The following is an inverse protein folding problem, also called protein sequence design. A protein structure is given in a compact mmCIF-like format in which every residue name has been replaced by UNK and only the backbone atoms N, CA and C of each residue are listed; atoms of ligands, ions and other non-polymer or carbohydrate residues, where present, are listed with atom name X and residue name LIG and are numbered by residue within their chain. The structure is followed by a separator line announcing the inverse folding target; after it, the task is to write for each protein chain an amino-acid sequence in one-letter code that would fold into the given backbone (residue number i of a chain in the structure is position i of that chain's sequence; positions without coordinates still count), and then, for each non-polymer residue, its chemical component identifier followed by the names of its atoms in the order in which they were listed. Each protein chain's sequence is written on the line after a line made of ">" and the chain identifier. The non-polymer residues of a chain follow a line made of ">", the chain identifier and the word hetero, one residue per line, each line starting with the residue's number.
data_IF_961638889767
#
_entry.id   IF_961638889767
#
_cell.length_a   1.000
_cell.length_b   1.000
_cell.length_c   1.000
_cell.angle_alpha   90.00
_cell.angle_beta   90.00
_cell.angle_gamma   90.00
#
_symmetry.space_group_name_H-M   'P 1'
#
loop_
_entity.id
_entity.type
_entity.pdbx_description
1 polymer ?
#
# COMPACT_ATOMS: atom_id res chain seq x y z
N UNK A 1 -3.17 19.29 -5.74
CA UNK A 1 -4.12 17.97 -5.33
C UNK A 1 -3.27 17.98 -3.92
N UNK A 2 -3.56 17.73 -2.63
CA UNK A 2 -2.55 17.31 -1.39
C UNK A 2 -2.68 15.79 -0.74
N UNK A 3 -1.69 15.04 -0.29
CA UNK A 3 -1.93 13.90 0.50
C UNK A 3 -1.60 14.10 1.51
N UNK A 4 -2.31 13.92 2.59
CA UNK A 4 -2.16 14.20 3.66
C UNK A 4 -1.90 12.76 4.16
N UNK A 5 -0.25 12.66 5.64
CA UNK A 5 0.30 11.87 5.86
C UNK A 5 -0.48 11.03 7.05
N UNK A 6 -1.97 11.09 7.08
CA UNK A 6 -2.84 10.60 8.15
C UNK A 6 -3.26 9.15 7.78
N UNK A 7 -3.54 8.28 8.70
CA UNK A 7 -3.78 6.69 8.29
C UNK A 7 -5.49 6.89 8.42
N UNK A 8 -5.97 6.08 7.37
CA UNK A 8 -7.86 5.78 7.99
C UNK A 8 -7.74 4.92 9.20
N UNK A 9 -8.97 4.76 10.18
CA UNK A 9 -8.97 4.12 11.60
C UNK A 9 -8.72 2.88 11.08
N UNK A 10 -7.21 2.23 11.87
CA UNK A 10 -7.58 0.65 11.76
C UNK A 10 -8.47 -0.52 12.08
N UNK A 11 -9.47 0.54 13.11
CA UNK A 11 -9.80 -0.76 13.21
C UNK A 11 -11.50 -0.58 12.78
N UNK A 12 -11.64 -0.14 11.53
CA UNK A 12 -12.60 -0.07 10.75
C UNK A 12 -11.89 -0.81 9.20
N UNK A 13 -10.56 -0.41 8.98
CA UNK A 13 -10.10 -0.58 7.83
C UNK A 13 -10.11 -2.52 8.01
N UNK A 14 -9.91 -2.52 8.98
CA UNK A 14 -9.36 -4.41 9.27
C UNK A 14 -10.95 -5.46 9.02
N UNK A 15 -12.13 -4.37 8.94
CA UNK A 15 -12.97 -5.63 7.80
C UNK A 15 -13.31 -4.98 6.93
N UNK A 16 -12.82 -4.22 5.99
CA UNK A 16 -12.47 -3.97 4.55
C UNK A 16 -12.44 -4.76 3.15
N UNK A 17 -13.70 -4.59 2.77
CA UNK A 17 -13.06 -5.90 1.57
C UNK A 17 -12.45 -5.41 0.34
N UNK A 18 -11.64 -5.91 -0.27
CA UNK A 18 -10.75 -5.07 -1.48
C UNK A 18 -9.68 -6.09 -1.93
N UNK A 19 -8.75 -5.69 -3.00
CA UNK A 19 -7.65 -6.36 -3.64
C UNK A 19 -7.38 -5.57 -4.67
N UNK A 20 -6.45 -6.28 -5.03
CA UNK A 20 -5.62 -5.64 -6.58
C UNK A 20 -6.38 -5.92 -7.50
N UNK A 21 -6.23 -4.67 -8.09
CA UNK A 21 -7.25 -4.79 -9.56
C UNK A 21 -6.18 -4.53 -10.75
N UNK A 22 -6.13 -5.02 -12.10
CA UNK A 22 -5.70 -5.27 -12.86
C UNK A 22 -6.50 -4.39 -14.28
N UNK A 23 -6.26 -3.96 -15.23
CA UNK A 23 -6.52 -4.26 -16.38
C UNK A 23 -6.06 -4.59 -17.63
N UNK A 24 -6.81 -5.65 -18.40
CA UNK A 24 -6.26 -6.25 -19.36
C UNK A 24 -7.96 -6.08 -20.58
N UNK A 25 -7.38 -5.77 -21.43
CA UNK A 25 -8.27 -5.85 -23.10
C UNK A 25 -7.61 -7.52 -23.64
N UNK A 26 -8.98 -8.13 -23.55
CA UNK A 26 -9.11 -9.51 -24.07
C UNK A 26 -9.95 -9.49 -25.32
N UNK A 27 -8.85 -9.75 -26.59
CA UNK A 27 -9.97 -9.69 -28.05
C UNK A 27 -10.23 -11.67 -28.74
N UNK A 28 -11.39 -11.52 -28.79
CA UNK A 28 -11.60 -13.16 -29.17
C UNK A 28 -11.31 -13.04 -30.81
N UNK A 29 -10.92 -14.04 -31.20
CA UNK A 29 -10.59 -14.36 -32.44
C UNK A 29 -11.52 -14.96 -33.63
N UNK A 30 -12.00 -14.93 -34.85
CA UNK A 30 -12.53 -15.81 -35.36
C UNK A 30 -12.41 -17.54 -35.58
N UNK A 31 -11.04 -17.51 -34.85
CA UNK A 31 -10.14 -18.95 -34.71
C UNK A 31 -10.94 -19.53 -33.55
N UNK A 32 -11.40 -18.62 -32.42
CA UNK A 32 -11.97 -19.23 -31.35
C UNK A 32 -10.08 -18.74 -29.94
N UNK A 33 -9.53 -18.07 -30.82
CA UNK A 33 -8.20 -18.07 -29.82
C UNK A 33 -8.62 -16.78 -29.36
N UNK A 34 -7.20 -16.20 -28.60
CA UNK A 34 -7.71 -15.01 -27.50
C UNK A 34 -5.95 -14.32 -27.33
N UNK A 35 -6.28 -13.15 -27.76
CA UNK A 35 -5.21 -12.24 -27.38
C UNK A 35 -5.45 -11.27 -26.33
N UNK A 36 -4.40 -10.76 -25.27
CA UNK A 36 -4.69 -10.47 -24.02
C UNK A 36 -3.83 -9.34 -24.08
N UNK A 37 -3.97 -8.20 -23.99
CA UNK A 37 -3.34 -7.00 -23.98
C UNK A 37 -3.52 -6.30 -22.80
N UNK A 38 -2.37 -6.05 -22.23
CA UNK A 38 -2.42 -5.30 -20.87
C UNK A 38 -2.21 -4.08 -20.93
N UNK A 39 -3.24 -3.34 -20.69
CA UNK A 39 -3.53 -2.09 -20.54
C UNK A 39 -2.77 -0.79 -19.61
N UNK A 40 -2.75 -1.65 -18.29
CA UNK A 40 -2.24 -1.39 -17.01
C UNK A 40 -0.72 -1.93 -16.73
N UNK A 41 0.88 -1.45 -16.26
CA UNK A 41 1.49 -2.17 -16.46
C UNK A 41 1.88 -2.50 -14.85
N UNK A 42 0.97 -1.85 -13.79
CA UNK A 42 0.98 -2.51 -12.19
C UNK A 42 -0.63 -1.98 -12.37
N UNK A 43 -0.81 -2.86 -11.08
CA UNK A 43 -1.90 -3.03 -10.37
C UNK A 43 -2.51 -1.75 -9.66
N UNK A 44 -3.64 -1.33 -9.83
CA UNK A 44 -3.83 -0.29 -8.34
C UNK A 44 -5.18 -1.43 -7.37
N UNK A 45 -4.72 -0.82 -6.59
CA UNK A 45 -5.72 -1.66 -5.42
C UNK A 45 -6.65 -0.56 -4.90
N UNK A 46 -8.31 -1.43 -4.78
CA UNK A 46 -9.55 -1.07 -4.73
C UNK A 46 -10.16 -1.53 -3.22
N UNK A 47 -10.86 -0.70 -2.85
CA UNK A 47 -11.26 -1.36 -1.19
C UNK A 47 -12.67 -0.88 -1.13
N UNK A 48 -13.87 -1.56 -0.10
CA UNK A 48 -14.81 -1.10 0.23
C UNK A 48 -14.91 -1.41 1.66
N UNK A 49 -14.76 -0.23 2.34
CA UNK A 49 -14.62 0.12 4.20
C UNK A 49 -15.99 0.06 4.69
N UNK A 50 -16.92 0.25 4.16
CA UNK A 50 -18.40 -0.28 4.70
C UNK A 50 -18.44 -1.07 5.56
N UNK A 51 -17.72 -2.21 5.29
CA UNK A 51 -17.70 -4.02 6.46
C UNK A 51 -17.32 -3.54 7.65
N UNK A 52 -16.36 -2.70 7.81
CA UNK A 52 -15.40 -2.09 9.18
C UNK A 52 -16.04 -1.50 9.77
N UNK A 53 -17.18 -1.01 9.91
CA UNK A 53 -18.29 0.18 10.72
C UNK A 53 -18.95 -0.84 11.37
N UNK A 54 -19.18 -0.85 12.52
CA UNK A 54 -19.30 -1.73 13.70
C UNK A 54 -20.22 -1.07 14.86
N UNK A 55 -20.25 0.52 15.14
CA UNK A 55 -20.94 1.14 16.17
C UNK A 55 -20.98 2.38 15.94
N UNK A 56 -21.85 3.34 16.01
CA UNK A 56 -22.16 4.52 15.74
C UNK A 56 -20.72 5.74 15.99
N UNK A 57 -19.95 5.70 17.02
CA UNK A 57 -18.26 6.16 16.77
C UNK A 57 -17.65 5.72 15.96
N UNK A 58 -17.80 4.78 15.29
CA UNK A 58 -17.24 4.09 13.76
C UNK A 58 -17.27 5.05 12.52
N UNK A 59 -18.89 5.22 12.89
CA UNK A 59 -19.92 5.79 11.53
C UNK A 59 -19.14 7.32 11.42
N UNK A 60 -19.30 7.72 13.09
CA UNK A 60 -18.80 9.78 13.36
C UNK A 60 -17.21 9.82 12.76
N UNK A 61 -16.69 8.73 13.50
CA UNK A 61 -15.02 8.90 12.76
C UNK A 61 -14.85 8.65 11.26
N UNK A 62 -15.97 8.41 10.47
CA UNK A 62 -15.89 7.81 9.02
C UNK A 62 -16.21 9.48 8.02
N UNK A 63 -16.87 9.86 8.75
CA UNK A 63 -17.94 11.20 8.42
C UNK A 63 -16.91 12.05 8.67
N UNK A 64 -16.47 12.55 10.00
CA UNK A 64 -15.23 13.58 10.24
C UNK A 64 -13.55 12.98 9.53
N UNK A 65 -13.52 11.84 9.33
CA UNK A 65 -12.40 11.50 8.07
C UNK A 65 -12.56 11.95 6.76
N UNK A 66 -13.79 11.59 6.09
CA UNK A 66 -14.43 11.87 4.85
C UNK A 66 -14.41 13.33 4.73
N UNK A 67 -14.93 14.50 5.36
CA UNK A 67 -14.78 15.53 5.68
C UNK A 67 -14.00 16.33 5.76
N UNK A 68 -12.89 16.15 6.51
CA UNK A 68 -11.90 16.62 6.58
C UNK A 68 -10.72 16.19 5.27
N UNK A 69 -11.09 15.15 4.33
CA UNK A 69 -10.25 14.88 3.18
C UNK A 69 -10.74 15.38 2.01
N UNK A 70 -11.96 16.31 1.92
CA UNK A 70 -12.95 16.47 0.69
C UNK A 70 -12.88 15.54 -0.32
N UNK A 71 -14.34 14.83 0.42
CA UNK A 71 -14.32 13.36 -0.50
C UNK A 71 -13.44 12.89 -1.03
N UNK A 72 -13.23 12.73 -2.55
CA UNK A 72 -12.14 12.58 -3.63
C UNK A 72 -11.16 13.33 -3.58
N UNK A 73 -10.93 14.57 -3.23
CA UNK A 73 -10.09 15.76 -3.47
C UNK A 73 -8.56 15.16 -2.78
N UNK A 74 -8.14 15.04 -1.36
CA UNK A 74 -7.15 14.27 -1.03
C UNK A 74 -6.54 13.52 -0.53
N UNK A 75 -5.69 12.30 -0.81
CA UNK A 75 -5.12 10.97 -0.49
C UNK A 75 -4.55 10.98 1.01
N UNK A 76 -5.20 10.28 1.38
CA UNK A 76 -4.48 9.37 2.62
C UNK A 76 -3.92 8.20 2.83
N UNK A 77 -3.13 7.66 3.75
CA UNK A 77 -2.81 5.99 4.30
C UNK A 77 -4.06 5.09 4.57
N UNK A 78 -3.86 4.04 3.56
CA UNK A 78 -4.95 2.89 4.25
C UNK A 78 -4.12 1.62 4.67
N UNK A 79 -4.30 0.90 5.59
CA UNK A 79 -3.23 -0.36 6.57
C UNK A 79 -4.17 -1.18 5.17
N UNK A 80 -3.82 -2.07 4.79
CA UNK A 80 -4.30 -2.93 4.31
C UNK A 80 -3.96 -4.63 4.53
N UNK A 81 -4.83 -4.70 5.75
CA UNK A 81 -4.56 -5.86 6.45
C UNK A 81 -4.21 -7.21 5.72
N UNK A 82 -4.66 -7.50 4.69
CA UNK A 82 -4.25 -8.67 3.38
C UNK A 82 -2.41 -8.44 3.47
N UNK A 83 -2.23 -7.14 2.83
CA UNK A 83 -0.96 -6.91 2.01
C UNK A 83 -0.27 -6.15 3.12
N UNK A 84 -0.21 -5.70 4.27
CA UNK A 84 0.62 -4.44 4.72
C UNK A 84 2.15 -4.62 4.73
N UNK A 85 2.45 -6.13 4.73
CA UNK A 85 4.35 -5.77 5.60
C UNK A 85 5.11 -6.75 4.04
N UNK A 86 6.28 -6.27 4.09
CA UNK A 86 7.18 -6.67 3.59
C UNK A 86 7.71 -8.64 3.45
N UNK A 87 7.05 -9.09 4.81
CA UNK A 87 7.00 -10.89 4.78
C UNK A 87 5.71 -11.19 4.70
N UNK A 88 5.66 -12.74 4.91
CA UNK A 88 4.29 -13.41 4.93
C UNK A 88 3.67 -12.36 6.42
N UNK A 89 2.05 -12.66 6.34
CA UNK A 89 1.25 -12.65 7.09
C UNK A 89 1.94 -13.36 8.87
N UNK A 90 2.49 -14.52 8.65
CA UNK A 90 2.47 -14.77 9.96
C UNK A 90 4.00 -15.15 10.10
N UNK A 91 4.95 -14.06 9.62
CA UNK A 91 6.38 -14.04 10.13
C UNK A 91 6.82 -12.42 10.01
N UNK A 92 7.51 -12.78 11.41
CA UNK A 92 7.86 -11.26 11.89
C UNK A 92 8.65 -10.15 10.40
N UNK A 93 8.64 -9.46 10.76
CA UNK A 93 9.33 -8.42 9.78
C UNK A 93 11.42 -8.86 10.34
N UNK A 94 12.08 -8.68 8.96
CA UNK A 94 13.58 -9.27 9.38
C UNK A 94 14.02 -8.02 8.18
N UNK A 95 15.13 -7.27 8.45
CA UNK A 95 15.98 -6.72 7.75
C UNK A 95 16.23 -7.36 6.35
N UNK A 96 15.89 -8.59 5.95
CA UNK A 96 16.30 -9.48 4.99
C UNK A 96 15.30 -9.76 3.97
N UNK A 97 13.72 -9.44 4.21
CA UNK A 97 13.02 -9.96 3.26
C UNK A 97 12.70 -9.28 2.14
N UNK A 98 13.30 -8.27 1.96
CA UNK A 98 13.13 -7.95 0.56
C UNK A 98 14.80 -7.02 -0.09
N UNK A 99 14.92 -7.88 -1.39
CA UNK A 99 16.34 -7.10 -1.99
C UNK A 99 15.74 -5.74 -2.74
N UNK A 100 15.77 -4.59 -2.15
CA UNK A 100 15.71 -3.35 -2.85
C UNK A 100 16.89 -2.91 -3.58
N UNK A 101 18.15 -3.24 -3.81
CA UNK A 101 18.92 -2.75 -4.90
C UNK A 101 20.30 -3.71 -4.97
N UNK A 102 21.57 -3.17 -5.38
CA UNK A 102 22.75 -3.47 -4.99
C UNK A 102 23.39 -2.23 -5.25
N UNK A 103 24.11 -2.51 -4.07
CA UNK A 103 25.49 -1.02 -3.90
C UNK A 103 26.23 -1.11 -5.37
N UNK A 104 26.78 0.13 -5.68
CA UNK A 104 27.56 0.45 -7.07
C UNK A 104 28.78 0.86 -6.58
N UNK A 105 29.15 1.50 -4.83
CA UNK A 105 29.95 2.45 -4.50
C UNK A 105 30.02 3.79 -4.51
N UNK A 106 28.85 4.35 -5.10
CA UNK A 106 28.64 5.96 -5.56
C UNK A 106 27.04 6.01 -5.04
N UNK A 107 25.95 5.09 -5.72
CA UNK A 107 24.79 5.01 -5.09
C UNK A 107 24.37 5.03 -3.58
N UNK A 108 23.66 5.87 -2.83
CA UNK A 108 23.34 6.22 -1.30
C UNK A 108 21.61 5.92 -1.63
N UNK A 109 20.86 6.04 -2.07
CA UNK A 109 19.41 6.57 -2.48
C UNK A 109 18.73 4.74 -2.75
N UNK A 110 18.08 4.35 -2.28
CA UNK A 110 17.23 2.83 -2.53
C UNK A 110 15.59 2.92 -2.32
N UNK A 111 15.38 2.29 -3.51
CA UNK A 111 13.69 2.56 -3.24
C UNK A 111 13.19 1.63 -2.56
N UNK A 112 12.22 1.78 -1.46
CA UNK A 112 11.44 0.41 -1.04
C UNK A 112 10.35 -0.38 -1.91
N UNK A 113 11.12 -2.08 -2.07
CA UNK A 113 9.87 -2.45 -2.93
C UNK A 113 9.87 -3.92 -2.13
N UNK A 114 8.52 -4.22 -2.86
CA UNK A 114 7.78 -5.95 -2.53
C UNK A 114 7.89 -6.23 -3.54
N UNK A 115 8.73 -7.41 -3.72
CA UNK A 115 8.24 -8.79 -4.33
C UNK A 115 7.45 -9.54 -4.56
N UNK A 116 6.42 -10.20 -5.25
CA UNK A 116 5.23 -11.08 -5.35
C UNK A 116 5.85 -11.72 -6.29
N UNK A 117 6.03 -13.39 -6.25
CA UNK A 117 6.66 -14.28 -6.52
C UNK A 117 5.68 -15.37 -6.68
N UNK A 118 5.19 -16.00 -8.29
CA UNK A 118 4.96 -17.48 -7.86
C UNK A 118 5.50 -17.93 -9.11
N UNK A 119 5.91 -19.46 -9.01
CA UNK A 119 7.01 -20.18 -9.80
C UNK A 119 7.88 -19.37 -10.16
N UNK A 120 7.99 -18.85 -12.06
CA UNK A 120 9.07 -18.23 -12.33
C UNK A 120 8.30 -16.95 -12.62
N UNK A 121 7.22 -16.25 -12.06
CA UNK A 121 6.80 -15.11 -12.32
C UNK A 121 7.24 -14.07 -11.38
N UNK A 122 7.16 -12.96 -11.59
CA UNK A 122 7.63 -11.53 -10.59
C UNK A 122 7.18 -10.55 -11.06
N UNK A 123 6.35 -10.24 -9.72
CA UNK A 123 6.07 -8.59 -10.25
C UNK A 123 6.53 -7.73 -9.01
N UNK A 124 7.07 -6.59 -8.96
CA UNK A 124 7.55 -5.85 -8.34
C UNK A 124 6.99 -4.45 -7.96
N UNK A 125 6.10 -4.55 -6.54
CA UNK A 125 5.43 -3.53 -6.45
C UNK A 125 6.65 -1.73 -5.70
N UNK A 126 6.84 -0.81 -5.72
CA UNK A 126 7.10 0.04 -5.47
C UNK A 126 6.56 0.50 -4.10
N UNK A 127 6.93 0.81 -2.79
CA UNK A 127 6.08 1.32 -1.70
C UNK A 127 7.05 2.42 -1.45
N UNK A 128 5.80 3.73 -1.85
CA UNK A 128 5.83 4.81 -0.95
C UNK A 128 5.35 5.12 0.09
N UNK A 129 4.70 4.29 0.89
CA UNK A 129 4.22 4.74 2.39
C UNK A 129 4.86 4.00 3.27
N UNK A 130 5.87 3.74 3.11
CA UNK A 130 6.41 2.89 4.80
C UNK A 130 5.43 3.40 6.21
N UNK A 131 5.73 2.79 7.21
CA UNK A 131 5.35 3.22 8.25
C UNK A 131 6.43 3.22 8.85
N UNK A 132 6.74 4.44 9.80
CA UNK A 132 7.32 5.22 10.41
C UNK A 132 7.84 4.07 11.42
N UNK A 133 9.51 3.79 11.79
CA UNK A 133 9.76 3.49 13.06
C UNK A 133 9.54 1.42 12.74
N UNK A 134 9.42 1.19 11.52
CA UNK A 134 9.43 -0.22 11.36
C UNK A 134 10.08 -0.93 10.21
N UNK A 135 10.86 0.08 9.71
CA UNK A 135 11.59 0.09 8.23
C UNK A 135 13.22 -0.60 9.01
N UNK A 136 13.88 -1.58 8.33
CA UNK A 136 14.94 -2.36 8.90
C UNK A 136 15.99 -2.65 7.76
N UNK A 137 16.59 -2.14 7.80
CA UNK A 137 17.57 -2.26 6.34
C UNK A 137 19.02 -2.87 6.84
N UNK A 138 19.02 -3.92 5.48
CA UNK A 138 20.60 -5.30 6.12
C UNK A 138 21.33 -4.71 4.43
N UNK A 139 22.84 -4.50 5.00
CA UNK A 139 24.14 -4.73 3.90
C UNK A 139 24.37 -6.15 3.52
N UNK A 140 23.78 -7.03 2.14
CA UNK A 140 24.12 -8.32 2.05
C UNK A 140 22.70 -9.18 3.57
N UNK A 141 23.71 -10.11 4.50
CA UNK A 141 22.90 -10.25 5.42
C UNK A 141 22.72 -9.64 6.78
N UNK A 142 23.41 -8.82 6.75
CA UNK A 142 23.93 -7.69 8.14
C UNK A 142 23.07 -6.43 8.03
N UNK A 143 22.34 -6.84 9.30
CA UNK A 143 21.43 -5.62 9.48
C UNK A 143 22.17 -4.66 10.22
N UNK A 144 21.96 -3.60 9.61
CA UNK A 144 22.47 -1.98 9.80
C UNK A 144 21.89 -1.43 10.85
N UNK A 145 21.73 -1.20 11.84
CA UNK A 145 21.24 -0.14 12.83
C UNK A 145 21.27 1.42 12.91
N UNK A 146 22.57 1.88 11.93
CA UNK A 146 22.78 3.29 12.04
C UNK A 146 23.27 3.56 10.56
N UNK A 147 23.35 4.41 10.16
CA UNK A 147 23.98 5.23 8.76
C UNK A 147 23.08 5.28 7.82
N UNK A 148 21.74 4.94 8.34
CA UNK A 148 20.56 5.19 7.04
C UNK A 148 19.46 5.85 7.78
N UNK A 149 18.78 6.30 6.36
CA UNK A 149 17.24 7.51 7.14
C UNK A 149 16.76 6.78 5.99
N UNK A 150 15.35 6.70 6.47
CA UNK A 150 14.54 6.64 5.13
C UNK A 150 13.58 7.67 5.08
N UNK A 151 12.61 8.04 3.79
CA UNK A 151 11.55 8.89 4.29
C UNK A 151 10.39 8.32 3.54
N UNK A 152 9.87 8.44 5.02
CA UNK A 152 8.16 7.36 4.89
C UNK A 152 7.29 8.26 3.75
N UNK A 153 7.50 9.20 3.47
CA UNK A 153 6.22 10.16 2.01
C UNK A 153 6.55 9.18 0.65
N UNK A 154 7.92 8.96 0.80
CA UNK A 154 8.77 8.44 -0.86
C UNK A 154 8.94 6.94 -1.20
N UNK A 155 9.75 6.25 0.05
CA UNK A 155 9.74 5.52 0.12
C UNK A 155 11.15 4.95 0.35
N UNK A 156 12.09 6.14 -0.39
CA UNK A 156 13.77 5.88 0.23
C UNK A 156 14.46 5.96 0.84
N UNK A 157 15.30 4.87 0.71
CA UNK A 157 16.25 4.80 2.10
C UNK A 157 17.74 5.60 1.29
N UNK A 158 17.99 6.15 2.38
CA UNK A 158 19.37 7.07 1.54
C UNK A 158 20.38 6.17 2.95
N UNK A 159 21.44 5.61 2.52
CA UNK A 159 22.44 5.56 3.49
C UNK A 159 23.45 7.02 3.68
N UNK A 160 23.81 7.13 4.09
CA UNK A 160 24.80 8.04 5.10
C UNK A 160 26.60 8.10 3.23
N UNK A 161 26.75 6.38 3.70
CA UNK A 161 27.38 6.31 2.91
C UNK A 161 27.54 5.00 2.09
N UNK A 162 27.69 5.51 0.88
CA UNK A 162 27.21 4.67 -0.28
C UNK A 162 27.70 3.27 -0.40
N UNK A 163 26.77 1.89 -0.13
CA UNK A 163 27.24 0.34 -0.20
C UNK A 163 28.21 0.29 -1.35
N UNK A 164 29.12 -0.51 -0.51
CA UNK A 164 30.38 -1.19 -1.78
C UNK A 164 29.30 -1.57 -2.64
N UNK A 165 29.67 -1.65 -3.79
CA UNK A 165 29.94 -2.53 -5.35
C UNK A 165 29.52 -4.08 -5.14
N UNK A 166 28.71 -4.29 -5.38
CA UNK A 166 28.26 -5.65 -5.33
C UNK A 166 27.73 -5.66 -3.98
N UNK A 167 27.24 -5.13 -3.06
CA UNK A 167 26.83 -5.63 -1.94
C UNK A 167 25.11 -5.68 -2.04
N UNK A 168 24.27 -6.46 -1.81
CA UNK A 168 23.11 -6.57 -1.90
C UNK A 168 22.55 -5.75 -0.81
N UNK A 169 21.56 -4.57 -1.11
CA UNK A 169 20.95 -4.12 0.12
C UNK A 169 18.99 -4.53 0.11
N UNK A 170 19.05 -5.03 1.02
CA UNK A 170 18.40 -5.26 1.45
C UNK A 170 16.75 -4.86 2.22
N UNK A 171 15.78 -4.66 2.72
CA UNK A 171 14.81 -4.31 3.91
C UNK A 171 14.12 -4.89 4.21
N UNK A 172 13.28 -4.86 5.73
CA UNK A 172 12.26 -5.56 5.84
C UNK A 172 11.06 -3.83 6.59
N UNK A 173 9.75 -4.12 6.44
CA UNK A 173 9.29 -3.12 6.69
C UNK A 173 7.33 -3.27 6.56
N UNK A 174 6.80 -2.93 7.35
CA UNK A 174 5.27 -2.09 7.22
C UNK A 174 5.18 -1.41 6.59
N UNK A 175 3.98 -0.82 5.92
CA UNK A 175 3.58 -0.06 4.71
C UNK A 175 1.74 -0.02 4.65
N UNK A 176 1.58 1.52 4.04
CA UNK A 176 0.38 1.70 3.62
C UNK A 176 0.30 1.81 2.36
N UNK A 177 -1.30 1.70 2.02
CA UNK A 177 -1.40 2.26 0.54
C UNK A 177 -1.77 3.41 0.40
N UNK A 178 -1.57 4.08 -0.20
CA UNK A 178 -1.55 5.77 -0.68
C UNK A 178 -3.05 5.32 -1.63
N UNK A 179 -4.23 6.00 -0.56
CA UNK A 179 -5.71 5.92 -1.28
C UNK A 179 -6.17 7.00 -1.32
N UNK A 180 -7.54 7.66 -1.95
CA UNK A 180 -8.15 8.50 -1.56
C UNK A 180 -9.68 7.77 -1.35
N UNK A 181 -10.75 8.73 -1.10
CA UNK A 181 -12.29 8.53 -1.49
C UNK A 181 -12.41 7.85 -2.88
N UNK A 182 -13.23 7.33 -3.57
CA UNK A 182 -13.83 6.92 -4.83
C UNK A 182 -15.21 7.39 -5.52
N UNK A 183 -15.58 8.54 -4.28
CA UNK A 183 -16.64 8.96 -3.95
C UNK A 183 -16.99 10.19 -3.47
N UNK A 184 -17.73 10.85 -3.96
CA UNK A 184 -17.92 12.58 -3.39
C UNK A 184 -18.96 12.44 -2.58
N UNK A 185 -20.11 11.63 -2.13
CA UNK A 185 -20.98 11.39 -1.31
C UNK A 185 -20.89 9.98 -0.50
N UNK A 186 -21.08 10.08 0.60
CA UNK A 186 -21.07 9.33 1.88
C UNK A 186 -22.81 9.27 2.27
N UNK A 187 -23.07 8.07 1.28
CA UNK A 187 -24.48 7.55 1.75
C UNK A 187 -24.84 6.90 2.74
N UNK A 188 -25.50 7.53 4.01
CA UNK A 188 -25.65 7.04 5.12
C UNK A 188 -27.13 7.04 5.73
N UNK A 189 -27.01 5.58 5.67
CA UNK A 189 -28.93 5.44 6.50
C UNK A 189 -29.05 5.21 7.61
N UNK A 190 -30.22 6.01 8.34
CA UNK A 190 -30.19 5.88 9.70
C UNK A 190 -31.16 4.73 9.76
N UNK A 191 -31.61 3.96 10.92
CA UNK A 191 -32.30 2.95 11.06
C UNK A 191 -32.97 3.13 12.26
N UNK A 192 -33.83 3.51 12.79
CA UNK A 192 -34.21 3.75 13.84
C UNK A 192 -34.05 3.03 15.12
N UNK A 193 -33.58 1.54 15.14
CA UNK A 193 -33.44 0.77 16.50
C UNK A 193 -31.82 0.42 16.29
N UNK A 194 -31.48 0.44 15.36
CA UNK A 194 -29.47 0.00 15.04
C UNK A 194 -28.80 1.18 13.67
N UNK A 195 -27.68 1.07 14.49
CA UNK A 195 -26.83 1.63 13.52
C UNK A 195 -26.72 1.77 11.97
N UNK A 196 -26.34 2.90 11.64
CA UNK A 196 -26.83 3.08 10.48
C UNK A 196 -26.09 2.68 9.32
N UNK A 197 -26.74 1.86 8.39
CA UNK A 197 -26.02 1.11 7.78
C UNK A 197 -25.39 1.66 6.41
N UNK A 198 -24.28 1.57 6.19
CA UNK A 198 -23.34 2.21 5.12
C UNK A 198 -23.01 1.34 3.87
N UNK A 199 -23.91 1.38 2.72
CA UNK A 199 -23.50 0.34 1.71
C UNK A 199 -22.67 0.17 0.83
N UNK A 200 -21.93 1.29 0.78
CA UNK A 200 -20.02 1.49 0.06
C UNK A 200 -19.35 2.70 0.00
N UNK A 201 -18.02 2.01 1.01
CA UNK A 201 -17.08 3.57 1.16
C UNK A 201 -16.00 2.97 0.28
N UNK A 202 -16.31 3.13 -1.28
CA UNK A 202 -15.04 2.86 -1.98
C UNK A 202 -13.66 3.70 -1.55
N UNK A 203 -12.20 2.89 -1.72
CA UNK A 203 -11.25 3.29 -1.73
C UNK A 203 -10.46 3.27 -2.66
N UNK A 204 -9.85 4.01 -3.91
CA UNK A 204 -8.97 3.64 -4.63
C UNK A 204 -7.65 4.01 -4.50
N UNK A 205 -6.52 3.49 -4.75
CA UNK A 205 -5.24 3.59 -4.20
C UNK A 205 -5.09 4.83 -5.92
N UNK A 206 -3.92 5.57 -5.34
CA UNK A 206 -3.82 6.48 -6.20
C UNK A 206 -2.00 6.34 -5.88
N UNK A 207 -1.58 6.70 -7.60
CA UNK A 207 0.12 7.00 -7.27
C UNK A 207 0.67 8.61 -6.58
N UNK A 208 1.55 8.10 -5.97
CA UNK A 208 2.14 9.35 -5.43
C UNK A 208 3.86 9.65 -5.73
#
# INVERSE_FOLDING_TARGET
>A
MAFHEVRFPDNISRGARGGPERRTQVVELASGDEERNASWANSRRRYDVAYGIRRADDLAAVVAFFEARNGRLHGFRYKDWADYKSCLPSQAITATDQQIGTGTGSQQTFQLAKRYASGAQTWVRTITKPVAGTVRVALSMVEQMSGWTVDTTTGVVTFTTAPTNGVIVRAGFEFDVPVRFDSDTLDVTLDFERLGSITTIPLLEIRT
#
